data_IF_274493802836
#
_entry.id   IF_274493802836
#
_cell.length_a   1.000
_cell.length_b   1.000
_cell.length_c   1.000
_cell.angle_alpha   90.00
_cell.angle_beta   90.00
_cell.angle_gamma   90.00
#
_symmetry.space_group_name_H-M   'P 1'
#
loop_
_entity.id
_entity.type
_entity.pdbx_description
1 polymer ?
#
# COMPACT_ATOMS: atom_id res chain seq x y z
N UNK A 1 -2.76 -24.03 4.49
CA UNK A 1 -2.02 -22.79 5.85
C UNK A 1 -0.98 -21.77 5.62
N UNK A 2 0.34 -22.22 5.32
CA UNK A 2 1.38 -21.26 5.00
C UNK A 2 0.89 -20.38 3.87
N UNK A 3 0.45 -20.92 2.63
CA UNK A 3 -0.04 -19.93 1.16
C UNK A 3 -1.01 -18.72 2.48
N UNK A 4 -1.80 -19.29 2.89
CA UNK A 4 -3.24 -18.32 3.62
C UNK A 4 -2.69 -17.16 4.53
N UNK A 5 -1.49 -17.80 5.08
CA UNK A 5 -0.90 -17.03 6.61
C UNK A 5 -0.30 -15.93 5.84
N UNK A 6 0.56 -16.34 4.94
CA UNK A 6 1.58 -15.34 4.13
C UNK A 6 0.22 -14.29 3.21
N UNK A 7 -0.75 -14.46 2.40
CA UNK A 7 -1.29 -13.74 1.91
C UNK A 7 -2.06 -12.85 3.08
N UNK A 8 -2.42 -13.16 4.15
CA UNK A 8 -2.96 -12.83 4.80
C UNK A 8 -2.19 -11.66 5.52
N UNK A 9 -1.08 -11.35 5.93
CA UNK A 9 -0.05 -11.10 6.54
C UNK A 9 0.43 -9.74 5.77
N UNK A 10 0.60 -10.18 3.54
CA UNK A 10 0.25 -9.18 2.91
C UNK A 10 -0.71 -8.24 2.71
N UNK A 11 -1.89 -9.01 2.66
CA UNK A 11 -3.15 -8.13 2.94
C UNK A 11 -3.27 -6.90 3.92
N UNK A 12 -2.78 -7.64 5.03
CA UNK A 12 -2.49 -6.70 6.53
C UNK A 12 -1.59 -5.37 6.18
N UNK A 13 -0.46 -5.63 5.63
CA UNK A 13 0.26 -4.82 5.52
C UNK A 13 0.00 -3.90 4.50
N UNK A 14 -0.90 -4.35 3.31
CA UNK A 14 -1.50 -3.28 2.44
C UNK A 14 -2.48 -2.23 2.80
N UNK A 15 -3.46 -2.97 3.60
CA UNK A 15 -4.16 -2.06 4.30
C UNK A 15 -3.76 -0.93 5.17
N UNK A 16 -2.32 -1.54 6.10
CA UNK A 16 -2.34 -0.44 6.53
C UNK A 16 -1.36 0.53 6.42
N UNK A 17 -0.86 0.05 5.47
CA UNK A 17 0.35 1.55 4.12
C UNK A 17 -1.12 2.09 3.30
N UNK A 18 -2.02 1.50 3.17
CA UNK A 18 -3.25 2.11 2.76
C UNK A 18 -4.05 3.39 3.97
N UNK A 19 -4.04 2.80 4.77
CA UNK A 19 -4.19 3.77 6.04
C UNK A 19 -3.41 4.90 6.14
N UNK A 20 -2.63 5.16 6.00
CA UNK A 20 -1.26 5.82 6.18
C UNK A 20 -1.53 7.02 5.10
N UNK A 21 -1.54 6.61 3.95
CA UNK A 21 -1.65 7.20 2.48
C UNK A 21 -2.82 7.89 2.53
N UNK A 22 -4.50 7.33 2.93
CA UNK A 22 -5.42 7.83 3.53
C UNK A 22 -5.59 8.92 4.18
N UNK A 23 -4.35 9.25 5.37
CA UNK A 23 -4.73 10.30 6.17
C UNK A 23 -4.12 11.41 5.69
N UNK A 24 -3.30 11.12 4.91
CA UNK A 24 -2.00 12.58 4.13
C UNK A 24 -2.67 13.03 3.31
N UNK A 25 -2.79 12.32 2.22
CA UNK A 25 -3.17 12.27 0.43
C UNK A 25 -4.88 12.90 0.51
N UNK A 26 -5.23 13.92 -0.35
CA UNK A 26 -6.55 14.21 -0.84
C UNK A 26 -6.57 12.42 -1.73
N UNK A 27 -8.03 12.43 -2.24
CA UNK A 27 -8.72 10.80 -2.83
C UNK A 27 -8.24 11.81 -4.11
N UNK A 28 -8.23 13.10 -4.77
CA UNK A 28 -7.90 13.48 -5.90
C UNK A 28 -6.84 14.14 -5.82
N UNK A 29 -5.33 14.38 -6.95
CA UNK A 29 -4.81 15.27 -6.80
C UNK A 29 -3.99 15.67 -8.16
N UNK A 30 -4.49 17.10 -8.58
CA UNK A 30 -4.42 17.64 -10.02
C UNK A 30 -3.22 18.10 -9.55
N UNK A 31 -2.21 17.69 -10.89
CA UNK A 31 -0.85 18.47 -10.86
C UNK A 31 -0.70 19.34 -12.19
N UNK A 32 -0.02 20.00 -12.99
CA UNK A 32 -0.16 19.80 -14.36
C UNK A 32 1.42 18.91 -15.01
N UNK A 33 1.29 19.16 -15.80
CA UNK A 33 2.50 18.25 -16.37
C UNK A 33 3.47 18.59 -17.20
N UNK A 34 3.31 20.22 -17.40
CA UNK A 34 4.52 20.96 -17.65
C UNK A 34 4.38 21.94 -16.76
N UNK A 35 5.49 22.42 -15.79
CA UNK A 35 5.92 23.18 -15.54
C UNK A 35 5.26 23.07 -13.46
N UNK A 36 5.90 24.03 -12.82
CA UNK A 36 5.77 23.83 -11.54
C UNK A 36 4.20 24.01 -10.48
N UNK A 37 3.33 24.79 -11.71
CA UNK A 37 2.24 26.06 -11.22
C UNK A 37 1.45 26.46 -12.47
N UNK A 38 0.53 26.09 -11.55
CA UNK A 38 -0.88 26.71 -12.59
C UNK A 38 -1.45 27.94 -11.67
N UNK A 39 -2.20 28.84 -12.78
CA UNK A 39 -3.33 29.30 -11.97
C UNK A 39 -4.44 28.81 -12.39
N UNK A 40 -5.49 28.47 -11.48
CA UNK A 40 -6.64 27.57 -11.15
C UNK A 40 -7.96 28.34 -12.06
N UNK A 41 -7.74 29.48 -12.03
CA UNK A 41 -9.08 30.45 -12.71
C UNK A 41 -8.56 30.13 -13.99
N UNK A 42 -7.53 30.25 -14.71
CA UNK A 42 -7.22 29.92 -16.47
C UNK A 42 -7.84 28.52 -16.77
N UNK A 43 -7.77 28.01 -16.17
CA UNK A 43 -8.39 26.45 -16.96
C UNK A 43 -9.98 26.13 -16.40
N UNK A 44 -10.39 26.79 -15.71
CA UNK A 44 -12.16 26.84 -15.37
C UNK A 44 -12.13 25.52 -14.54
N UNK A 45 -11.07 25.30 -13.13
CA UNK A 45 -11.23 24.48 -12.19
C UNK A 45 -12.75 24.79 -11.60
N UNK A 46 -13.12 25.91 -11.39
CA UNK A 46 -14.88 26.37 -10.75
C UNK A 46 -16.06 25.25 -11.21
N UNK A 47 -15.38 24.56 -12.28
CA UNK A 47 -16.58 23.44 -12.44
C UNK A 47 -16.34 22.13 -12.05
N UNK A 48 -14.92 21.86 -11.45
CA UNK A 48 -14.99 20.77 -10.46
C UNK A 48 -15.45 21.25 -9.23
N UNK A 49 -15.06 22.31 -8.47
CA UNK A 49 -15.55 22.60 -7.51
C UNK A 49 -16.77 22.80 -6.78
N UNK A 50 -17.91 22.77 -8.81
CA UNK A 50 -19.41 22.78 -8.07
C UNK A 50 -19.70 21.31 -8.42
N UNK A 51 -18.80 20.13 -8.90
CA UNK A 51 -19.32 18.64 -8.87
C UNK A 51 -20.22 18.37 -7.40
N UNK A 52 -21.00 17.55 -7.72
CA UNK A 52 -22.19 17.24 -6.28
C UNK A 52 -21.01 16.37 -5.35
N UNK A 53 -20.70 15.14 -6.00
CA UNK A 53 -19.66 14.43 -4.75
C UNK A 53 -18.18 15.22 -4.78
N UNK A 54 -17.51 16.27 -4.84
CA UNK A 54 -16.50 16.95 -4.21
C UNK A 54 -17.18 17.81 -3.14
N UNK A 55 -16.53 17.11 -2.39
CA UNK A 55 -16.96 18.22 -0.38
C UNK A 55 -15.46 19.24 -0.29
N UNK A 56 -14.47 18.43 -0.65
CA UNK A 56 -13.47 19.84 -0.49
C UNK A 56 -12.74 19.84 -1.63
N UNK A 57 -12.43 21.23 -1.63
CA UNK A 57 -11.76 21.60 -2.64
C UNK A 57 -10.64 22.61 -1.99
N UNK A 58 -9.42 22.54 -2.74
CA UNK A 58 -8.03 22.76 -1.61
C UNK A 58 -7.04 23.56 -2.70
N UNK A 59 -6.83 24.51 -3.01
CA UNK A 59 -5.28 24.98 -3.51
C UNK A 59 -3.94 25.00 -2.21
N UNK A 60 -3.05 24.21 -3.02
CA UNK A 60 -2.07 23.87 -2.10
C UNK A 60 -0.70 24.04 -3.69
N UNK A 61 0.37 24.86 -2.38
CA UNK A 61 1.70 24.96 -2.92
C UNK A 61 2.67 24.25 -1.97
N UNK A 62 3.75 23.84 -3.35
CA UNK A 62 4.70 22.44 -2.83
C UNK A 62 6.01 22.96 -3.25
N UNK A 63 6.88 23.42 -2.36
CA UNK A 63 7.53 24.01 -2.86
C UNK A 63 9.40 23.42 -2.13
N UNK A 64 10.31 23.32 -2.42
CA UNK A 64 11.24 22.67 -1.63
C UNK A 64 12.57 24.04 -1.51
N UNK A 65 12.37 23.83 0.22
CA UNK A 65 12.84 24.97 0.69
C UNK A 65 14.26 24.28 1.44
N UNK A 66 15.26 25.20 1.98
CA UNK A 66 16.35 24.74 2.80
C UNK A 66 15.61 25.57 4.45
N UNK A 67 15.65 24.51 5.54
CA UNK A 67 14.87 24.76 6.82
C UNK A 67 16.21 25.24 7.91
N UNK A 68 16.20 25.94 8.12
CA UNK A 68 17.01 26.38 9.38
C UNK A 68 16.56 26.48 10.62
N UNK A 69 16.93 25.75 11.91
CA UNK A 69 16.34 25.95 13.24
C UNK A 69 18.04 25.67 14.02
N UNK A 70 18.31 27.17 15.05
CA UNK A 70 19.35 26.99 15.39
C UNK A 70 20.66 26.54 14.58
N UNK A 71 21.57 26.35 14.41
CA UNK A 71 22.73 25.68 13.75
C UNK A 71 22.45 24.48 12.77
N UNK A 72 21.48 23.70 12.76
CA UNK A 72 20.92 22.75 11.74
C UNK A 72 20.03 23.55 10.89
N UNK A 73 20.57 22.34 9.59
CA UNK A 73 19.65 22.70 8.65
C UNK A 73 19.41 21.70 7.83
N UNK A 74 18.64 21.81 6.84
CA UNK A 74 18.08 20.37 6.42
C UNK A 74 16.95 20.98 5.22
N UNK A 75 17.02 20.39 3.84
CA UNK A 75 16.10 20.43 3.11
C UNK A 75 14.93 20.17 3.28
N UNK A 76 13.60 20.98 3.01
CA UNK A 76 12.15 19.97 3.31
C UNK A 76 11.33 20.85 1.94
N UNK A 77 10.18 19.92 1.77
CA UNK A 77 9.04 20.62 0.66
C UNK A 77 8.00 21.63 1.77
N UNK A 78 8.00 22.18 2.01
CA UNK A 78 7.05 23.50 2.44
C UNK A 78 5.84 23.67 1.39
N UNK A 79 4.83 22.85 2.24
CA UNK A 79 3.18 22.52 1.72
C UNK A 79 2.15 23.60 2.63
N UNK A 80 2.03 24.49 1.40
CA UNK A 80 1.35 25.63 1.80
C UNK A 80 -0.41 24.98 1.93
N UNK A 81 -1.38 24.71 2.69
CA UNK A 81 -2.53 24.25 2.81
C UNK A 81 -3.38 25.40 3.41
N UNK A 82 -4.47 25.40 2.61
CA UNK A 82 -5.87 25.81 3.37
C UNK A 82 -5.99 25.86 4.65
N UNK A 83 -7.17 26.55 5.49
CA UNK A 83 -7.55 26.67 6.88
C UNK A 83 -8.25 25.14 6.86
N UNK A 84 -9.32 24.62 5.87
CA UNK A 84 -9.77 23.41 6.26
C UNK A 84 -9.12 21.99 5.43
N UNK A 85 -7.50 22.35 5.66
CA UNK A 85 -6.42 20.98 4.93
C UNK A 85 -7.11 19.61 6.17
N UNK A 86 -7.88 20.05 7.64
CA UNK A 86 -8.09 19.18 8.33
C UNK A 86 -9.52 18.59 8.07
N UNK A 87 -9.74 19.30 7.48
CA UNK A 87 -11.13 18.46 7.01
C UNK A 87 -11.98 17.39 6.08
N UNK A 88 -10.75 17.43 5.20
CA UNK A 88 -10.62 16.39 4.26
C UNK A 88 -9.08 15.54 4.09
N UNK A 89 -8.35 15.56 5.35
CA UNK A 89 -7.47 14.77 5.68
C UNK A 89 -7.58 14.64 7.01
N UNK A 90 -7.62 13.51 7.74
CA UNK A 90 -7.13 13.14 9.05
C UNK A 90 -5.80 12.97 9.55
N UNK A 91 -5.17 14.50 9.09
CA UNK A 91 -3.87 14.88 9.95
C UNK A 91 -3.73 15.29 11.30
N UNK A 92 -5.25 15.02 12.00
CA UNK A 92 -4.87 15.88 13.30
C UNK A 92 -4.84 14.02 14.04
N UNK A 93 -5.37 13.35 13.77
CA UNK A 93 -4.94 11.83 14.00
C UNK A 93 -3.58 11.24 13.80
N UNK A 94 -2.61 12.32 13.45
CA UNK A 94 -1.61 11.57 12.87
C UNK A 94 -0.30 12.50 14.04
N UNK A 95 -0.76 13.44 14.52
CA UNK A 95 -0.05 14.57 15.58
C UNK A 95 0.50 13.63 16.67
N UNK A 96 1.77 13.53 17.29
CA UNK A 96 2.78 12.88 17.77
C UNK A 96 3.22 13.89 18.94
N UNK A 97 3.32 14.99 18.88
CA UNK A 97 3.58 15.95 19.87
C UNK A 97 2.89 17.59 19.35
N UNK A 98 2.31 18.29 20.54
CA UNK A 98 2.09 19.40 20.18
C UNK A 98 0.37 19.69 19.37
N UNK A 99 0.13 20.65 18.73
CA UNK A 99 -1.46 19.93 17.91
C UNK A 99 -1.58 20.76 16.67
N UNK A 100 -1.99 20.19 15.62
CA UNK A 100 -2.12 21.03 14.47
C UNK A 100 -2.77 22.60 14.15
N UNK A 101 -2.30 23.09 14.74
CA UNK A 101 -2.88 24.55 14.17
C UNK A 101 -1.84 25.52 13.50
N UNK A 102 -2.20 26.18 12.56
CA UNK A 102 -1.54 26.71 10.91
C UNK A 102 -1.80 27.88 11.42
N UNK A 103 -2.84 28.41 12.00
CA UNK A 103 -3.23 30.13 12.76
C UNK A 103 -3.80 30.21 13.95
N UNK A 104 -3.09 30.99 14.65
CA UNK A 104 -4.21 31.19 15.55
C UNK A 104 -3.37 32.85 15.92
N UNK A 105 -4.54 33.99 16.25
CA UNK A 105 -4.79 34.93 16.41
C UNK A 105 -3.79 36.03 15.41
N UNK A 106 -3.43 35.36 14.17
CA UNK A 106 -3.18 36.51 13.26
C UNK A 106 -1.32 35.71 13.23
N UNK A 107 -1.13 34.71 13.87
CA UNK A 107 0.35 34.53 14.05
C UNK A 107 -0.10 32.92 12.94
N UNK A 108 1.17 32.73 12.34
CA UNK A 108 1.52 31.67 11.28
C UNK A 108 2.16 30.69 12.06
N UNK A 109 1.91 29.58 11.83
CA UNK A 109 2.64 28.25 12.95
C UNK A 109 2.51 27.33 11.51
N UNK A 110 3.44 26.22 11.77
CA UNK A 110 4.14 24.98 11.23
C UNK A 110 3.82 23.89 11.86
N UNK A 111 3.08 22.79 10.82
CA UNK A 111 3.13 21.27 11.85
C UNK A 111 4.57 20.48 10.81
N UNK A 112 5.46 19.97 11.88
CA UNK A 112 6.43 20.14 10.93
C UNK A 112 6.18 18.14 11.13
N UNK A 113 7.06 17.68 10.27
CA UNK A 113 6.84 16.20 9.67
C UNK A 113 7.72 15.75 10.83
N UNK A 114 7.89 14.69 11.47
CA UNK A 114 8.95 13.66 12.93
C UNK A 114 10.16 13.67 12.31
N UNK A 115 10.63 13.50 11.00
CA UNK A 115 12.17 13.01 10.28
C UNK A 115 12.27 14.72 10.15
N UNK A 116 12.24 15.69 9.91
CA UNK A 116 12.33 17.01 9.44
C UNK A 116 12.81 17.49 10.84
N UNK A 117 11.62 17.14 11.60
CA UNK A 117 12.07 17.61 13.42
C UNK A 117 12.88 17.52 14.20
N UNK A 118 13.35 15.68 14.04
CA UNK A 118 14.85 15.20 14.39
C UNK A 118 15.72 15.88 13.71
N UNK A 119 15.74 15.82 12.52
CA UNK A 119 17.15 16.03 11.97
C UNK A 119 17.25 17.58 12.43
N UNK A 120 16.44 18.33 12.44
CA UNK A 120 16.50 20.36 12.52
C UNK A 120 16.42 20.26 14.47
N UNK A 121 16.54 19.52 15.05
CA UNK A 121 16.37 19.12 16.47
C UNK A 121 15.28 20.44 17.20
N UNK A 122 14.15 20.26 16.35
CA UNK A 122 13.36 20.78 17.04
C UNK A 122 12.15 20.13 18.27
N UNK A 123 12.43 20.86 19.23
CA UNK A 123 11.31 20.93 20.45
C UNK A 123 10.92 22.13 20.67
N UNK A 124 9.25 21.18 21.06
CA UNK A 124 7.94 22.08 21.01
C UNK A 124 8.25 23.23 22.39
N UNK A 125 9.25 22.52 23.26
CA UNK A 125 9.34 23.58 24.12
C UNK A 125 9.43 24.88 24.64
N UNK A 126 10.46 25.17 23.76
CA UNK A 126 11.46 26.02 23.47
C UNK A 126 11.19 27.11 22.06
N UNK A 127 10.25 27.64 22.13
CA UNK A 127 9.75 28.46 20.81
C UNK A 127 10.78 29.26 20.01
N UNK A 128 11.64 28.51 19.59
CA UNK A 128 12.53 29.32 18.79
C UNK A 128 12.19 29.33 17.13
N UNK A 129 12.45 30.33 16.07
CA UNK A 129 11.31 30.49 14.92
C UNK A 129 12.23 29.51 14.50
N UNK A 130 11.71 28.45 13.35
CA UNK A 130 12.32 27.78 12.03
C UNK A 130 12.59 28.92 10.95
N UNK A 131 13.99 29.16 10.59
CA UNK A 131 14.17 30.30 9.51
C UNK A 131 14.04 29.40 8.20
N UNK A 132 13.53 29.54 7.42
CA UNK A 132 12.84 28.86 5.74
C UNK A 132 13.53 29.97 4.77
N UNK A 133 13.98 29.05 4.03
CA UNK A 133 15.04 29.94 2.68
C UNK A 133 14.80 28.90 1.26
N UNK A 134 14.37 30.67 1.21
CA UNK A 134 13.98 30.19 -0.69
C UNK A 134 14.81 30.83 -2.13
N UNK A 135 15.18 30.00 -2.80
CA UNK A 135 15.95 30.77 -4.01
C UNK A 135 14.54 31.60 -4.73
N UNK A 136 15.06 33.12 -4.97
CA UNK A 136 14.15 33.84 -5.68
C UNK A 136 14.27 33.52 -7.32
N UNK A 137 13.19 33.16 -7.96
CA UNK A 137 12.97 32.47 -9.43
C UNK A 137 13.67 33.57 -10.14
N UNK A 138 14.44 33.52 -11.62
CA UNK A 138 14.41 34.40 -12.55
C UNK A 138 15.45 35.33 -12.28
N UNK A 139 16.12 35.45 -11.08
CA UNK A 139 17.51 36.24 -11.31
C UNK A 139 18.97 35.81 -11.30
N UNK A 140 19.87 35.77 -12.59
CA UNK A 140 20.61 35.60 -12.61
C UNK A 140 21.83 35.69 -11.67
N UNK A 141 23.03 34.63 -10.98
CA UNK A 141 23.29 34.58 -9.99
C UNK A 141 23.71 36.08 -9.99
N UNK A 142 23.45 36.85 -8.71
CA UNK A 142 24.26 38.00 -9.23
C UNK A 142 25.57 37.73 -7.67
N UNK A 143 26.53 38.59 -8.20
CA UNK A 143 27.58 38.59 -7.07
C UNK A 143 27.03 39.12 -6.11
N UNK A 144 25.98 39.20 -5.31
CA UNK A 144 25.21 39.30 -3.60
C UNK A 144 24.59 38.16 -3.79
N UNK A 145 25.17 36.88 -3.07
CA UNK A 145 24.06 35.92 -2.62
C UNK A 145 23.03 35.87 -1.71
N UNK A 146 22.99 37.25 -0.70
CA UNK A 146 22.36 37.26 0.06
C UNK A 146 21.09 38.61 -0.38
N UNK A 147 21.13 38.92 -1.30
CA UNK A 147 19.90 39.32 -2.37
C UNK A 147 19.17 38.47 -2.96
N UNK A 148 19.51 37.15 -3.09
CA UNK A 148 18.86 36.06 -4.45
C UNK A 148 18.57 35.14 -3.32
N UNK A 149 18.41 35.27 -2.07
CA UNK A 149 17.45 34.34 -1.27
C UNK A 149 16.28 35.30 -0.28
N UNK A 150 14.95 34.54 -0.50
CA UNK A 150 14.01 35.16 -0.01
C UNK A 150 14.18 34.36 1.79
N UNK A 151 13.87 35.12 2.78
CA UNK A 151 13.45 34.18 4.24
C UNK A 151 12.48 34.61 5.11
N UNK A 152 11.77 33.68 5.54
CA UNK A 152 10.89 33.89 6.28
C UNK A 152 10.77 33.04 7.63
N UNK A 153 10.26 33.31 8.60
CA UNK A 153 9.98 33.03 10.23
C UNK A 153 8.95 31.93 9.94
N UNK A 154 8.56 30.69 11.12
CA UNK A 154 7.59 30.53 11.60
C UNK A 154 7.85 29.35 12.58
N UNK A 155 7.00 29.47 13.69
CA UNK A 155 6.94 28.51 14.87
C UNK A 155 6.29 27.35 14.42
N UNK A 156 6.89 26.59 15.21
CA UNK A 156 6.23 25.24 14.88
C UNK A 156 5.48 25.05 16.17
N UNK A 157 4.11 24.55 15.80
CA UNK A 157 2.96 24.35 16.68
C UNK A 157 2.57 22.75 16.89
N UNK A 158 2.89 22.12 15.85
CA UNK A 158 2.87 20.27 16.43
C UNK A 158 4.30 19.76 15.09
N UNK A 159 4.17 18.40 15.62
CA UNK A 159 4.83 17.15 15.06
C UNK A 159 3.95 15.94 14.40
N UNK A 160 4.25 15.94 13.18
CA UNK A 160 3.04 14.73 12.56
C UNK A 160 4.04 13.49 12.15
N UNK A 161 3.56 12.28 12.45
CA UNK A 161 3.88 10.99 11.79
C UNK A 161 3.04 10.29 11.43
N UNK A 162 3.25 10.28 9.66
CA UNK A 162 3.32 8.95 9.11
C UNK A 162 3.88 7.63 8.68
N UNK A 163 4.78 8.19 7.52
CA UNK A 163 6.03 7.28 6.91
C UNK A 163 6.83 7.94 6.81
N UNK A 164 8.06 7.30 7.30
CA UNK A 164 9.71 8.54 7.03
C UNK A 164 10.09 9.16 5.38
N UNK A 165 9.55 8.73 4.41
CA UNK A 165 9.56 9.15 3.31
C UNK A 165 8.34 10.23 3.37
N UNK A 166 7.63 10.50 4.05
CA UNK A 166 6.70 11.77 4.25
C UNK A 166 7.38 13.08 5.18
N UNK A 167 7.67 11.87 6.53
CA UNK A 167 8.25 13.00 7.60
C UNK A 167 9.59 13.46 7.49
N UNK A 168 10.08 12.49 6.75
CA UNK A 168 11.59 13.60 6.52
C UNK A 168 11.32 14.26 5.08
N UNK A 169 10.22 14.92 4.89
CA UNK A 169 10.11 15.46 3.70
C UNK A 169 9.24 16.65 3.56
N UNK A 170 8.14 16.48 4.49
CA UNK A 170 7.11 17.76 4.74
C UNK A 170 7.23 18.51 5.75
N UNK A 171 6.61 19.92 5.65
CA UNK A 171 6.46 20.99 6.89
C UNK A 171 5.14 21.55 6.13
N UNK A 172 4.16 21.97 6.76
CA UNK A 172 2.97 22.01 7.03
C UNK A 172 2.91 23.43 7.29
N UNK A 173 2.23 24.11 6.26
CA UNK A 173 2.43 25.91 6.42
C UNK A 173 1.09 26.30 6.19
N UNK A 174 0.39 27.61 6.47
CA UNK A 174 -0.48 28.26 6.10
C UNK A 174 -0.45 28.94 4.42
N UNK A 175 -1.30 28.08 3.40
CA UNK A 175 -1.62 28.77 2.53
C UNK A 175 -0.45 30.12 2.07
N UNK A 176 -1.10 30.94 2.82
CA UNK A 176 -1.19 32.45 2.48
C UNK A 176 0.75 32.90 2.62
N UNK A 177 1.30 31.98 3.82
CA UNK A 177 2.53 32.23 4.19
C UNK A 177 3.59 31.83 3.20
N UNK A 178 2.70 30.68 2.42
CA UNK A 178 4.07 29.70 1.13
C UNK A 178 4.10 30.83 0.11
N UNK A 179 2.59 31.25 -0.57
CA UNK A 179 2.25 32.27 -1.43
C UNK A 179 3.34 33.49 -1.57
N UNK A 180 3.24 34.20 0.20
CA UNK A 180 3.98 35.08 0.07
C UNK A 180 5.43 34.87 0.02
N UNK A 181 6.05 33.36 0.87
CA UNK A 181 7.20 33.05 0.98
C UNK A 181 7.71 32.77 -0.78
N UNK A 182 7.20 32.27 -1.33
CA UNK A 182 7.39 31.69 -2.91
C UNK A 182 7.18 32.62 -4.13
N UNK A 183 6.74 34.01 -3.43
CA UNK A 183 6.42 34.82 -4.64
C UNK A 183 5.01 34.41 -5.41
N UNK A 184 4.13 33.42 -5.16
CA UNK A 184 3.39 32.18 -6.44
C UNK A 184 2.43 33.21 -7.00
N UNK A 185 2.14 34.86 -6.27
CA UNK A 185 0.54 35.02 -6.25
C UNK A 185 -0.25 34.30 -6.33
N UNK A 186 -1.22 33.92 -7.65
CA UNK A 186 -2.18 33.00 -7.32
C UNK A 186 -1.85 31.55 -7.89
N UNK A 187 -0.42 31.36 -8.42
CA UNK A 187 -0.05 30.38 -8.90
C UNK A 187 -0.25 29.18 -7.47
N UNK A 188 -0.70 28.30 -7.86
CA UNK A 188 -0.84 27.05 -7.20
C UNK A 188 0.25 25.62 -7.87
N UNK A 189 0.46 25.16 -7.33
CA UNK A 189 1.65 23.92 -7.61
C UNK A 189 0.35 22.22 -7.85
N UNK A 190 -0.68 22.55 -7.03
CA UNK A 190 -1.49 21.45 -6.89
C UNK A 190 -2.87 21.48 -6.62
N UNK A 191 -4.14 21.15 -7.36
CA UNK A 191 -5.04 21.32 -6.30
C UNK A 191 -6.22 19.78 -5.69
N UNK A 192 -6.04 20.12 -4.59
CA UNK A 192 -6.01 18.99 -3.73
C UNK A 192 -8.04 18.72 -3.77
N UNK A 193 -8.36 17.66 -4.14
CA UNK A 193 -10.18 17.39 -3.90
C UNK A 193 -10.10 16.12 -2.99
N UNK A 194 -11.06 16.37 -1.90
CA UNK A 194 -11.64 15.33 -1.19
C UNK A 194 -13.46 15.21 -1.72
N UNK A 195 -13.56 13.76 -1.73
CA UNK A 195 -14.99 13.33 -2.54
C UNK A 195 -15.44 12.94 -1.22
N UNK A 196 -16.79 12.81 -1.48
CA UNK A 196 -17.79 11.86 -1.02
C UNK A 196 -17.56 10.47 -0.22
N UNK A 197 -18.20 9.90 0.56
CA UNK A 197 -17.83 8.39 1.03
C UNK A 197 -18.06 7.54 0.30
N UNK A 198 -19.78 8.02 -0.96
CA UNK A 198 -20.13 6.95 -1.62
C UNK A 198 -19.40 7.66 -3.21
N UNK A 199 -18.74 8.24 -3.33
CA UNK A 199 -18.16 8.63 -4.87
C UNK A 199 -17.54 7.66 -5.45
N UNK A 200 -17.98 7.13 -6.01
CA UNK A 200 -16.99 6.58 -7.50
C UNK A 200 -15.25 6.82 -7.54
N UNK A 201 -14.42 7.64 -6.86
CA UNK A 201 -13.33 8.19 -7.09
C UNK A 201 -12.85 7.79 -8.45
N UNK A 202 -12.33 6.45 -9.12
CA UNK A 202 -12.05 6.17 -10.35
C UNK A 202 -13.35 6.60 -11.43
N UNK A 203 -14.61 7.04 -10.93
CA UNK A 203 -14.91 7.41 -12.12
C UNK A 203 -14.87 9.00 -12.10
N UNK A 204 -15.03 9.57 -11.14
CA UNK A 204 -14.90 11.26 -11.13
C UNK A 204 -13.77 11.76 -11.74
N UNK A 205 -12.78 10.93 -10.82
CA UNK A 205 -10.75 10.93 -11.62
C UNK A 205 -10.84 11.02 -13.17
N UNK A 206 -11.58 10.23 -13.83
CA UNK A 206 -11.86 10.07 -15.61
C UNK A 206 -13.05 11.46 -16.14
N UNK A 207 -13.95 11.63 -15.00
CA UNK A 207 -14.36 12.90 -15.58
C UNK A 207 -13.81 14.25 -15.37
N UNK A 208 -13.11 14.55 -14.09
CA UNK A 208 -11.86 15.89 -14.36
C UNK A 208 -11.03 15.44 -15.38
N UNK A 209 -10.07 14.53 -15.32
CA UNK A 209 -9.09 14.15 -16.57
C UNK A 209 -9.45 14.88 -18.09
N UNK A 210 -11.03 14.15 -18.43
CA UNK A 210 -11.80 14.76 -19.37
C UNK A 210 -11.73 16.39 -19.49
N UNK A 211 -12.50 16.93 -18.40
CA UNK A 211 -12.48 18.47 -18.19
C UNK A 211 -11.08 19.20 -18.32
N UNK A 212 -10.32 19.24 -17.73
CA UNK A 212 -8.49 19.20 -17.58
C UNK A 212 -7.63 19.07 -19.08
N UNK A 213 -8.56 17.98 -20.04
CA UNK A 213 -7.36 17.32 -20.64
C UNK A 213 -5.61 17.08 -20.25
N UNK A 214 -5.23 17.01 -21.07
CA UNK A 214 -3.96 16.15 -21.47
C UNK A 214 -2.29 17.35 -19.97
N UNK A 215 -3.11 18.48 -20.23
CA UNK A 215 -2.15 19.47 -19.68
C UNK A 215 -1.92 18.85 -18.13
N UNK A 216 -2.75 18.26 -17.56
CA UNK A 216 -3.01 17.52 -16.11
C UNK A 216 -2.97 16.59 -15.71
N UNK A 217 -1.70 15.99 -14.98
CA UNK A 217 -2.31 14.97 -14.07
C UNK A 217 -3.26 14.84 -13.36
N UNK A 218 -4.06 14.24 -13.22
CA UNK A 218 -5.23 13.56 -12.27
C UNK A 218 -5.02 12.39 -11.67
N UNK A 219 -4.32 12.20 -10.51
CA UNK A 219 -4.06 11.27 -9.55
C UNK A 219 -4.68 10.80 -8.48
N UNK A 220 -5.56 10.13 -8.78
CA UNK A 220 -6.00 9.59 -7.23
C UNK A 220 -5.21 8.72 -6.18
N UNK A 221 -5.12 8.61 -4.98
CA UNK A 221 -4.71 8.47 -3.73
C UNK A 221 -3.52 7.24 -4.33
N UNK A 222 -4.33 6.21 -4.78
CA UNK A 222 -3.20 5.07 -4.42
C UNK A 222 -1.95 5.69 -6.27
N UNK A 223 -2.51 6.37 -7.39
CA UNK A 223 -1.75 6.44 -8.43
C UNK A 223 -0.67 7.73 -7.67
N UNK A 224 -0.62 8.38 -6.67
CA UNK A 224 0.54 9.56 -5.83
C UNK A 224 1.72 9.01 -5.89
N UNK A 225 1.18 7.51 -4.98
CA UNK A 225 2.73 6.43 -4.72
C UNK A 225 2.55 5.41 -5.56
N UNK A 226 2.41 5.55 -6.74
CA UNK A 226 2.18 4.68 -8.11
C UNK A 226 3.82 3.53 -7.53
N UNK A 227 5.36 3.59 -7.77
CA UNK A 227 6.06 3.18 -6.83
C UNK A 227 6.14 2.31 -5.81
N UNK A 228 5.58 2.88 -4.76
CA UNK A 228 5.46 2.09 -3.02
C UNK A 228 4.00 0.81 -3.88
N UNK A 229 3.42 0.95 -4.28
CA UNK A 229 1.92 0.60 -4.41
C UNK A 229 2.55 -0.68 -5.46
N UNK A 230 2.85 -0.53 -6.68
CA UNK A 230 3.26 -1.21 -7.46
C UNK A 230 4.30 -2.02 -6.80
N UNK A 231 5.39 -2.01 -6.15
CA UNK A 231 6.46 -2.41 -5.43
C UNK A 231 5.41 -3.52 -4.28
N UNK A 232 5.13 -2.95 -3.58
CA UNK A 232 4.15 -4.10 -2.61
C UNK A 232 3.25 -5.10 -3.28
N UNK A 233 2.49 -4.76 -4.41
CA UNK A 233 1.69 -5.98 -5.19
C UNK A 233 2.60 -6.59 -5.60
N UNK A 234 4.31 -6.19 -6.52
CA UNK A 234 4.77 -6.98 -6.91
C UNK A 234 5.41 -7.99 -5.74
N UNK A 235 5.81 -7.60 -5.02
CA UNK A 235 6.35 -8.84 -3.67
C UNK A 235 5.49 -9.60 -3.30
N UNK A 236 3.53 -8.86 -3.15
CA UNK A 236 3.04 -9.97 -2.96
C UNK A 236 2.59 -10.76 -4.01
N UNK A 237 3.07 -10.82 -5.58
CA UNK A 237 2.66 -11.68 -6.17
C UNK A 237 4.31 -12.25 -6.52
N UNK A 238 5.54 -12.42 -6.28
CA UNK A 238 6.46 -12.95 -6.10
C UNK A 238 6.48 -13.76 -4.80
N UNK A 239 6.02 -13.70 -3.75
CA UNK A 239 5.84 -14.02 -2.62
C UNK A 239 4.80 -15.75 -2.82
N UNK A 240 3.76 -15.36 -3.81
CA UNK A 240 2.68 -15.91 -3.59
C UNK A 240 3.30 -17.00 -4.74
N UNK A 241 3.96 -16.69 -5.90
CA UNK A 241 4.99 -17.70 -6.84
C UNK A 241 6.23 -18.80 -6.39
N UNK A 242 6.33 -18.20 -5.08
CA UNK A 242 7.18 -18.78 -4.44
C UNK A 242 6.75 -20.25 -3.74
N UNK A 243 5.48 -20.05 -2.97
CA UNK A 243 4.86 -20.75 -2.29
C UNK A 243 4.03 -21.40 -3.08
N UNK A 244 3.50 -21.56 -4.06
CA UNK A 244 3.16 -22.23 -5.51
C UNK A 244 4.25 -23.13 -5.84
N UNK A 245 5.34 -22.64 -5.99
CA UNK A 245 6.74 -23.46 -5.96
C UNK A 245 6.66 -24.70 -5.26
N UNK A 246 6.41 -23.85 -4.03
CA UNK A 246 6.35 -25.36 -2.79
C UNK A 246 5.88 -25.95 -2.29
N UNK A 247 4.84 -25.65 -3.00
CA UNK A 247 3.51 -26.70 -2.72
C UNK A 247 3.79 -27.58 -4.07
N UNK A 248 4.04 -27.59 -5.11
CA UNK A 248 4.38 -27.96 -6.47
C UNK A 248 5.39 -29.18 -5.84
N UNK A 249 6.68 -28.80 -5.73
CA UNK A 249 7.97 -29.44 -4.78
C UNK A 249 6.83 -30.33 -4.08
N UNK A 250 6.17 -30.16 -3.09
CA UNK A 250 5.43 -31.03 -2.08
C UNK A 250 4.62 -31.81 -2.24
N UNK A 251 3.51 -31.17 -3.67
CA UNK A 251 2.79 -32.17 -4.26
C UNK A 251 3.66 -33.41 -4.97
N UNK A 252 5.06 -33.41 -5.00
CA UNK A 252 6.00 -34.72 -5.05
C UNK A 252 6.33 -35.90 -4.22
N UNK A 253 5.87 -35.66 -3.58
CA UNK A 253 5.75 -36.76 -2.05
C UNK A 253 4.32 -37.15 -1.92
N UNK A 254 3.55 -36.77 -2.04
CA UNK A 254 2.13 -37.07 -2.47
C UNK A 254 2.11 -38.08 -3.72
N UNK A 255 2.97 -37.56 -5.07
CA UNK A 255 2.79 -38.35 -6.11
C UNK A 255 3.87 -40.08 -5.47
N UNK A 256 4.88 -39.87 -4.92
CA UNK A 256 5.95 -41.01 -4.46
C UNK A 256 5.21 -42.14 -3.61
N UNK A 257 4.27 -40.99 -2.46
CA UNK A 257 3.03 -41.75 -1.61
C UNK A 257 2.11 -42.91 -2.31
N UNK A 258 1.47 -42.40 -3.07
CA UNK A 258 0.27 -42.96 -3.89
C UNK A 258 1.48 -44.05 -4.68
N UNK A 259 1.97 -43.66 -5.70
CA UNK A 259 2.62 -44.63 -5.88
C UNK A 259 3.44 -45.68 -5.37
N UNK A 260 3.80 -45.65 -4.89
CA UNK A 260 4.18 -46.85 -3.01
C UNK A 260 3.00 -47.69 -3.26
N UNK A 261 2.51 -46.72 -2.81
CA UNK A 261 0.89 -47.62 -2.21
C UNK A 261 0.07 -48.29 -3.31
N UNK A 262 -0.05 -47.63 -4.85
CA UNK A 262 -0.33 -48.56 -5.46
C UNK A 262 0.62 -49.64 -6.05
N UNK A 263 2.04 -49.88 -5.63
CA UNK A 263 2.41 -50.94 -5.36
C UNK A 263 2.21 -52.25 -4.64
N UNK A 264 2.32 -51.79 -3.05
CA UNK A 264 2.38 -52.34 -2.11
C UNK A 264 1.09 -53.29 -1.94
N UNK A 265 -0.32 -52.60 -2.96
CA UNK A 265 -1.50 -52.97 -3.08
C UNK A 265 -1.32 -53.76 -4.61
N UNK A 266 -0.62 -54.14 -5.30
CA UNK A 266 -0.60 -54.81 -6.45
C UNK A 266 -0.90 -56.25 -6.39
N UNK A 267 -0.75 -56.80 -5.18
CA UNK A 267 -1.67 -58.47 -5.04
C UNK A 267 -3.42 -58.19 -5.05
N UNK A 268 -3.35 -57.31 -4.02
CA UNK A 268 -5.50 -56.88 -3.94
C UNK A 268 -5.79 -56.91 -5.74
N UNK A 269 -4.74 -55.60 -6.14
CA UNK A 269 -5.41 -55.46 -7.42
C UNK A 269 -5.55 -57.06 -8.35
N UNK A 270 -4.71 -57.95 -8.15
CA UNK A 270 -5.24 -58.62 -9.31
C UNK A 270 -6.04 -59.89 -8.99
N UNK A 271 -6.63 -59.78 -7.40
CA UNK A 271 -7.41 -60.81 -7.14
C UNK A 271 -8.80 -59.76 -7.38
N UNK A 272 -8.92 -58.08 -7.45
CA UNK A 272 -9.98 -57.30 -7.73
C UNK A 272 -10.36 -57.33 -9.10
N UNK A 273 -9.56 -57.68 -10.30
CA UNK A 273 -9.08 -58.30 -11.68
C UNK A 273 -9.47 -58.85 -12.07
N UNK A 274 -9.25 -60.54 -11.08
CA UNK A 274 -10.08 -61.57 -11.37
C UNK A 274 -11.39 -61.70 -10.71
N UNK A 275 -11.54 -60.88 -10.14
CA UNK A 275 -13.12 -60.97 -9.68
C UNK A 275 -13.65 -60.16 -10.83
N UNK A 276 -13.46 -59.80 -11.79
CA UNK A 276 -14.18 -58.68 -13.03
C UNK A 276 -13.93 -57.07 -13.28
N UNK A 277 -13.19 -56.68 -12.06
CA UNK A 277 -12.72 -55.62 -12.05
C UNK A 277 -11.92 -54.78 -13.35
N UNK A 278 -12.80 -54.08 -14.22
CA UNK A 278 -11.90 -53.60 -14.92
C UNK A 278 -10.75 -52.11 -14.59
N UNK A 279 -9.44 -52.66 -15.34
CA UNK A 279 -8.82 -50.57 -15.09
C UNK A 279 -9.33 -49.74 -14.83
N UNK A 280 -10.80 -49.25 -15.40
CA UNK A 280 -11.15 -48.35 -15.11
C UNK A 280 -11.61 -47.74 -13.63
N UNK A 281 -12.30 -48.46 -12.87
CA UNK A 281 -12.23 -49.00 -11.82
C UNK A 281 -11.14 -48.81 -10.99
N UNK A 282 -10.47 -49.61 -11.06
CA UNK A 282 -9.15 -49.18 -10.54
C UNK A 282 -8.14 -48.00 -10.31
N UNK A 283 -8.24 -47.15 -11.49
CA UNK A 283 -8.05 -45.51 -11.98
C UNK A 283 -8.84 -45.14 -11.44
N UNK A 284 -9.96 -44.94 -10.66
CA UNK A 284 -10.72 -44.42 -10.23
C UNK A 284 -10.47 -44.15 -8.67
N UNK A 285 -10.86 -45.86 -7.91
CA UNK A 285 -10.09 -45.75 -6.73
C UNK A 285 -8.80 -44.87 -6.36
N UNK A 286 -7.78 -44.63 -7.11
CA UNK A 286 -6.56 -44.39 -6.56
C UNK A 286 -6.63 -42.58 -7.15
N UNK A 287 -7.33 -42.51 -7.88
CA UNK A 287 -7.73 -40.69 -7.94
C UNK A 287 -8.63 -40.46 -7.04
N UNK A 288 -9.26 -41.03 -6.86
CA UNK A 288 -10.42 -40.76 -5.72
C UNK A 288 -9.36 -40.61 -4.13
N UNK A 289 -8.80 -41.68 -3.91
CA UNK A 289 -7.78 -41.52 -3.33
C UNK A 289 -6.90 -40.43 -2.69
N UNK A 290 -6.28 -39.85 -3.82
CA UNK A 290 -5.46 -39.01 -3.79
C UNK A 290 -5.98 -37.79 -4.02
N UNK A 291 -7.32 -37.29 -4.32
CA UNK A 291 -8.06 -35.91 -4.21
C UNK A 291 -8.81 -36.39 -2.90
N UNK A 292 -8.76 -37.25 -1.95
CA UNK A 292 -9.26 -36.88 -0.77
C UNK A 292 -8.18 -36.90 0.34
N UNK A 293 -6.65 -37.44 -0.27
CA UNK A 293 -6.00 -36.68 0.43
C UNK A 293 -5.27 -35.03 0.19
N UNK A 294 -5.56 -34.76 -1.06
CA UNK A 294 -5.89 -32.92 -1.47
C UNK A 294 -6.98 -32.56 -0.78
N UNK A 295 -8.18 -32.81 -0.61
CA UNK A 295 -9.50 -32.12 0.07
C UNK A 295 -9.12 -31.70 1.79
N UNK A 296 -9.00 -32.89 2.31
CA UNK A 296 -8.28 -33.18 3.45
C UNK A 296 -7.69 -32.34 4.01
N UNK A 297 -5.88 -32.26 3.37
CA UNK A 297 -5.40 -31.43 3.26
C UNK A 297 -5.72 -29.83 3.07
N UNK A 298 -6.35 -29.79 2.40
CA UNK A 298 -6.78 -28.41 1.81
C UNK A 298 -7.57 -27.91 3.02
N UNK A 299 -9.11 -28.79 3.90
CA UNK A 299 -9.47 -28.30 4.60
C UNK A 299 -8.70 -28.15 5.49
N UNK A 300 -8.10 -29.02 6.39
CA UNK A 300 -7.45 -28.89 7.21
C UNK A 300 -6.23 -27.60 7.77
N UNK A 301 -5.86 -27.48 6.26
CA UNK A 301 -4.67 -26.56 5.93
C UNK A 301 -5.59 -25.28 6.27
N UNK A 302 -6.80 -24.99 5.53
CA UNK A 302 -7.22 -23.56 5.86
C UNK A 302 -7.77 -23.79 7.02
N UNK A 303 -8.46 -24.47 7.99
CA UNK A 303 -8.91 -24.38 9.37
C UNK A 303 -7.71 -24.23 9.77
N UNK A 304 -6.79 -24.71 10.29
CA UNK A 304 -5.53 -24.06 10.56
C UNK A 304 -4.83 -22.35 10.10
N UNK A 305 -4.84 -22.68 9.14
CA UNK A 305 -4.61 -20.67 8.45
C UNK A 305 -5.00 -20.05 8.97
N UNK A 306 -6.60 -19.78 8.66
CA UNK A 306 -7.56 -19.21 9.36
C UNK A 306 -7.67 -18.88 10.99
N UNK A 307 -7.19 -20.27 11.57
CA UNK A 307 -7.37 -20.30 13.29
C UNK A 307 -5.88 -19.62 13.90
N UNK A 308 -4.62 -19.59 13.29
CA UNK A 308 -3.39 -18.68 13.09
C UNK A 308 -3.66 -17.49 13.01
N UNK A 309 -4.25 -17.01 11.84
CA UNK A 309 -4.58 -15.64 11.20
C UNK A 309 -5.59 -14.89 12.31
N UNK A 310 -6.41 -15.73 12.94
CA UNK A 310 -7.69 -15.21 13.77
C UNK A 310 -6.77 -14.55 15.41
N UNK A 311 -5.89 -15.45 15.90
CA UNK A 311 -5.14 -15.64 17.16
C UNK A 311 -4.15 -14.72 17.10
N UNK A 312 -3.33 -14.05 15.54
CA UNK A 312 -2.47 -13.32 15.65
C UNK A 312 -3.48 -11.61 15.75
N UNK A 313 -4.49 -12.03 14.78
CA UNK A 313 -5.54 -10.79 14.97
C UNK A 313 -6.13 -10.34 16.60
N UNK A 314 -6.09 -11.53 16.78
CA UNK A 314 -6.75 -11.07 18.60
C UNK A 314 -5.83 -11.10 19.85
N UNK A 315 -4.36 -11.66 19.38
CA UNK A 315 -3.72 -11.35 20.44
C UNK A 315 -2.17 -10.87 20.06
N UNK A 316 -1.89 -10.52 18.70
CA UNK A 316 -0.45 -9.93 18.37
C UNK A 316 0.47 -10.19 18.96
N UNK A 317 0.44 -11.41 19.06
CA UNK A 317 1.83 -12.43 19.24
C UNK A 317 3.05 -11.70 18.65
N UNK A 318 2.80 -11.56 17.40
CA UNK A 318 4.31 -11.19 16.70
C UNK A 318 4.16 -9.61 16.94
N UNK A 319 4.85 -9.17 17.40
CA UNK A 319 5.46 -7.67 17.29
C UNK A 319 6.53 -7.18 15.62
N UNK A 320 6.07 -5.84 15.40
CA UNK A 320 7.09 -6.05 14.83
C UNK A 320 8.66 -5.02 14.91
N UNK A 321 9.98 -5.39 14.87
CA UNK A 321 11.01 -5.04 15.01
C UNK A 321 11.03 -3.34 14.86
N UNK A 322 11.39 -2.59 16.10
CA UNK A 322 10.62 -1.39 16.13
C UNK A 322 10.16 -0.60 16.76
N UNK A 323 9.53 -1.19 17.71
CA UNK A 323 8.79 -0.58 18.87
C UNK A 323 9.06 0.90 18.89
N UNK A 324 8.11 2.19 18.68
CA UNK A 324 8.54 3.39 18.90
C UNK A 324 8.55 4.18 17.66
N UNK A 325 8.96 3.29 16.65
CA UNK A 325 8.84 4.45 15.12
C UNK A 325 7.93 4.14 14.40
N UNK A 326 6.90 2.96 14.73
CA UNK A 326 6.01 2.96 13.51
C UNK A 326 4.75 2.57 14.48
N UNK A 327 3.68 3.82 14.35
CA UNK A 327 2.52 3.27 14.81
C UNK A 327 2.05 2.41 15.11
N UNK A 328 2.12 0.89 14.89
CA UNK A 328 1.99 -0.17 14.56
C UNK A 328 3.00 -1.42 15.19
N UNK A 329 2.15 -1.72 16.55
CA UNK A 329 3.32 -2.57 17.45
C UNK A 329 3.24 -3.88 17.09
N UNK A 330 1.97 -4.47 16.18
CA UNK A 330 2.22 -5.95 15.66
C UNK A 330 2.21 -6.29 14.58
N UNK A 331 2.49 -6.87 13.55
CA UNK A 331 2.27 -7.34 12.51
C UNK A 331 1.01 -7.76 11.97
N UNK A 332 0.49 -6.51 11.12
CA UNK A 332 -0.64 -6.72 10.87
C UNK A 332 -1.11 -7.72 9.82
N UNK A 333 -2.56 -8.37 9.84
CA UNK A 333 -2.91 -9.85 9.87
C UNK A 333 -4.84 -9.70 8.75
N UNK A 334 -4.47 -9.30 7.55
CA UNK A 334 -6.22 -8.80 7.40
C UNK A 334 -6.65 -10.42 6.15
N UNK A 335 -7.17 -11.28 6.55
CA UNK A 335 -8.16 -12.08 5.71
C UNK A 335 -8.76 -11.69 4.59
N UNK A 336 -8.57 -11.90 3.62
CA UNK A 336 -9.59 -11.77 2.23
C UNK A 336 -9.69 -12.99 1.90
N UNK A 337 -11.14 -12.84 1.80
CA UNK A 337 -12.13 -14.42 1.29
C UNK A 337 -11.99 -14.84 0.40
N UNK A 338 -11.02 -13.66 -1.04
CA UNK A 338 -10.62 -14.22 -2.36
C UNK A 338 -9.62 -15.08 -2.34
N UNK A 339 -8.66 -14.29 -1.85
CA UNK A 339 -7.54 -15.19 -1.52
C UNK A 339 -7.86 -16.58 -1.02
N UNK A 340 -8.35 -17.35 -0.10
CA UNK A 340 -8.72 -18.09 0.22
C UNK A 340 -9.43 -19.18 -0.72
N UNK A 341 -10.00 -18.55 -1.30
CA UNK A 341 -10.55 -19.74 -2.50
C UNK A 341 -10.11 -19.33 -3.69
N UNK A 342 -9.07 -18.63 -3.72
CA UNK A 342 -7.95 -18.94 -4.86
C UNK A 342 -6.67 -19.85 -4.18
N UNK A 343 -6.40 -19.62 -3.21
CA UNK A 343 -5.59 -21.08 -2.23
C UNK A 343 -6.11 -22.10 -2.67
N UNK A 344 -7.63 -22.62 -2.35
CA UNK A 344 -8.16 -23.71 -2.34
C UNK A 344 -7.95 -24.30 -3.97
N UNK A 345 -7.95 -23.49 -4.94
CA UNK A 345 -8.33 -23.78 -6.32
C UNK A 345 -6.82 -23.79 -6.18
N UNK A 346 -5.54 -23.55 -6.40
CA UNK A 346 -4.76 -24.55 -6.66
C UNK A 346 -4.20 -25.80 -5.67
N UNK A 347 -4.96 -25.42 -4.59
CA UNK A 347 -4.25 -27.12 -3.87
C UNK A 347 -5.12 -27.84 -4.65
N UNK A 348 -6.28 -27.68 -5.07
CA UNK A 348 -7.44 -28.74 -6.09
C UNK A 348 -6.67 -29.11 -7.34
N UNK A 349 -5.87 -28.39 -7.93
CA UNK A 349 -4.88 -28.35 -9.23
C UNK A 349 -4.17 -29.26 -9.00
N UNK A 350 -3.53 -28.81 -8.22
CA UNK A 350 -2.03 -29.27 -8.09
C UNK A 350 -2.42 -30.75 -7.18
N UNK A 351 -3.38 -30.59 -6.70
CA UNK A 351 -3.97 -32.48 -5.92
C UNK A 351 -4.26 -33.34 -6.99
N UNK A 352 -4.80 -32.75 -7.71
CA UNK A 352 -5.25 -33.38 -8.78
C UNK A 352 -4.39 -34.15 -10.16
N UNK A 353 -3.53 -32.69 -10.24
CA UNK A 353 -2.14 -33.16 -11.00
C UNK A 353 -1.23 -34.07 -10.29
N UNK A 354 -0.83 -34.29 -9.66
CA UNK A 354 -0.30 -35.32 -8.10
C UNK A 354 -1.33 -36.69 -8.30
N UNK A 355 -2.31 -36.57 -8.23
CA UNK A 355 -3.07 -37.99 -8.03
C UNK A 355 -3.09 -38.45 -9.43
N UNK A 356 -3.69 -37.71 -11.03
CA UNK A 356 -3.59 -37.96 -11.92
C UNK A 356 -2.19 -38.55 -12.77
N UNK A 357 -1.13 -38.27 -12.85
CA UNK A 357 0.05 -39.07 -13.11
C UNK A 357 0.26 -40.29 -13.02
N UNK A 358 0.22 -40.46 -11.82
CA UNK A 358 0.56 -42.05 -11.50
C UNK A 358 -0.22 -43.13 -12.00
N UNK A 359 -2.14 -42.38 -11.79
CA UNK A 359 -2.70 -43.46 -12.06
C UNK A 359 -2.61 -43.76 -13.41
N UNK A 360 -2.44 -42.74 -14.27
CA UNK A 360 -2.22 -42.84 -15.68
C UNK A 360 -0.55 -43.83 -16.11
N UNK A 361 0.28 -43.57 -15.66
CA UNK A 361 1.62 -44.29 -16.14
C UNK A 361 1.59 -45.51 -15.39
N UNK A 362 1.17 -45.43 -14.32
CA UNK A 362 1.75 -46.79 -13.37
C UNK A 362 0.11 -48.19 -13.12
N UNK A 363 -0.45 -47.34 -13.48
CA UNK A 363 -1.68 -48.46 -14.08
C UNK A 363 -1.72 -49.14 -15.58
N UNK A 364 -0.94 -48.27 -16.26
CA UNK A 364 -0.79 -48.97 -17.61
C UNK A 364 0.40 -49.65 -17.33
N UNK A 365 1.45 -49.18 -16.69
CA UNK A 365 2.81 -50.55 -16.92
C UNK A 365 2.50 -51.70 -16.19
N UNK A 366 1.61 -51.71 -15.04
CA UNK A 366 1.64 -52.77 -13.78
C UNK A 366 0.35 -53.72 -14.32
N UNK A 367 -0.57 -53.06 -14.73
CA UNK A 367 -2.09 -53.53 -14.82
C UNK A 367 -2.13 -54.11 -16.19
N UNK A 368 -1.94 -54.06 -17.06
CA UNK A 368 -2.11 -53.91 -18.97
C UNK A 368 -0.91 -54.96 -19.00
N UNK A 369 0.33 -55.00 -19.15
CA UNK A 369 1.69 -55.46 -19.29
C UNK A 369 1.84 -56.83 -18.88
N UNK A 370 1.41 -57.06 -17.72
CA UNK A 370 1.29 -58.58 -17.01
C UNK A 370 0.13 -59.36 -17.51
N UNK A 371 0.44 -59.35 -18.81
CA UNK A 371 -0.23 -60.61 -19.66
C UNK A 371 1.12 -61.20 -20.13
N UNK A 372 1.66 -62.20 -19.20
CA UNK A 372 2.66 -63.81 -19.29
C UNK A 372 2.30 -64.08 -18.39
#
# INVERSE_FOLDING_TARGET
MALIIVLSVFNGFTGVIESFFSNFDPDIKITPVEGKMFDPVDYNLDKIKKMPDVVHYAEVIEEVAMLKYNNQQYPAIIKGVPPNYGAYTNIDTLIIDGKFILQDKGVDYAVVGQGVAYNLGIGLTFIDPIRIYVPKKGRQASFNIASSINYSYIYPSGVFSVLEEIDSKYIIVPYKYASELFESQNLVSSVEIGLSTEANSKKIQKEIQNILGDNFSVKNKYQQHDLIYKTMKSEKWAAYLILVFILIIASFNVLSSLSMLIIDKKEDLFILKSMGANSNLTRKIFLFEGWFISIFGAIIGSILGLLVCWAQIKFEFITLPGAGSFVISAYPVKIVFFDVILVLGIVFITGFIASWYPVKFITQKFVLNENL
#
